data_IF_867435265639
#
_entry.id   IF_867435265639
#
_cell.length_a   1.000
_cell.length_b   1.000
_cell.length_c   1.000
_cell.angle_alpha   90.00
_cell.angle_beta   90.00
_cell.angle_gamma   90.00
#
_symmetry.space_group_name_H-M   'P 1'
#
loop_
_entity.id
_entity.type
_entity.pdbx_description
1 polymer ?
#
# COMPACT_ATOMS: atom_id res chain seq x y z
N UNK A 1 7.73 63.99 10.49
CA UNK A 1 7.64 62.72 10.90
C UNK A 1 7.12 61.65 11.68
N UNK A 2 6.55 63.24 12.72
CA UNK A 2 5.75 61.82 13.88
C UNK A 2 4.31 61.52 13.74
N UNK A 3 3.49 62.50 12.90
CA UNK A 3 2.20 61.84 12.87
C UNK A 3 1.78 60.78 11.91
N UNK A 4 2.57 60.40 10.88
CA UNK A 4 2.35 59.20 10.22
C UNK A 4 2.81 57.62 11.36
N UNK A 5 2.83 57.80 12.82
CA UNK A 5 3.17 57.01 13.03
C UNK A 5 2.08 56.02 13.95
N UNK A 6 0.86 56.99 14.25
CA UNK A 6 0.41 57.24 14.84
C UNK A 6 -0.81 56.07 14.26
N UNK A 7 -1.51 56.49 13.07
CA UNK A 7 -2.33 55.44 12.45
C UNK A 7 -2.64 54.13 12.15
N UNK A 8 -0.58 53.91 11.91
CA UNK A 8 -0.38 52.45 11.44
C UNK A 8 -0.17 51.85 12.96
N UNK A 9 -0.68 52.38 14.11
CA UNK A 9 -0.71 51.40 15.53
C UNK A 9 -2.46 51.13 15.52
N UNK A 10 -2.95 52.46 15.24
CA UNK A 10 -4.27 51.74 15.57
C UNK A 10 -5.34 51.07 14.72
N UNK A 11 -4.14 50.61 13.45
CA UNK A 11 -4.90 50.50 12.46
C UNK A 11 -4.57 48.66 13.04
N UNK A 12 -3.19 48.08 13.58
CA UNK A 12 -2.90 46.82 13.91
C UNK A 12 -3.56 46.57 15.35
N UNK A 13 -4.12 47.53 15.86
CA UNK A 13 -5.03 47.42 17.17
C UNK A 13 -6.44 46.77 16.77
N UNK A 14 -6.85 47.17 15.64
CA UNK A 14 -8.18 46.83 15.09
C UNK A 14 -8.25 45.37 14.16
N UNK A 15 -6.93 45.58 13.63
CA UNK A 15 -6.80 43.91 12.90
C UNK A 15 -6.82 42.95 13.98
N UNK A 16 -5.84 43.33 15.43
CA UNK A 16 -6.27 42.05 16.18
C UNK A 16 -7.48 41.84 16.74
N UNK A 17 -8.07 42.95 17.26
CA UNK A 17 -9.77 42.92 17.65
C UNK A 17 -10.62 42.07 16.64
N UNK A 18 -10.60 42.37 15.47
CA UNK A 18 -11.26 41.66 14.64
C UNK A 18 -10.86 39.76 14.40
N UNK A 19 -9.66 39.75 14.54
CA UNK A 19 -9.05 38.57 14.67
C UNK A 19 -9.93 37.51 15.84
N UNK A 20 -9.87 38.32 16.34
CA UNK A 20 -10.00 37.13 17.68
C UNK A 20 -11.25 37.32 18.13
N UNK A 21 -11.97 38.04 17.30
CA UNK A 21 -13.78 37.87 16.99
C UNK A 21 -14.24 36.24 15.92
N UNK A 22 -13.18 36.38 14.98
CA UNK A 22 -13.29 35.34 14.17
C UNK A 22 -12.85 34.31 14.17
N UNK A 23 -11.96 33.63 15.61
CA UNK A 23 -11.68 32.82 16.22
C UNK A 23 -12.74 32.76 17.13
N UNK A 24 -13.63 33.17 17.84
CA UNK A 24 -14.55 32.67 19.20
C UNK A 24 -15.89 32.29 18.00
N UNK A 25 -16.06 33.57 16.76
CA UNK A 25 -17.14 32.40 16.01
C UNK A 25 -17.20 31.43 15.58
N UNK A 26 -15.68 30.82 15.39
CA UNK A 26 -15.06 29.61 14.53
C UNK A 26 -15.09 28.65 15.31
N UNK A 27 -14.78 28.82 16.50
CA UNK A 27 -15.23 27.86 17.91
C UNK A 27 -17.49 27.43 18.41
N UNK A 28 -17.69 28.52 18.16
CA UNK A 28 -19.17 28.74 18.18
C UNK A 28 -19.92 27.88 17.06
N UNK A 29 -19.50 28.26 15.97
CA UNK A 29 -19.83 27.14 15.04
C UNK A 29 -19.56 26.08 14.91
N UNK A 30 -18.24 25.59 15.15
CA UNK A 30 -17.51 24.41 15.42
C UNK A 30 -18.56 23.87 16.22
N UNK A 31 -19.25 24.25 17.64
CA UNK A 31 -19.86 23.71 18.21
C UNK A 31 -21.59 23.73 17.91
N UNK A 32 -22.36 24.34 16.82
CA UNK A 32 -23.49 24.04 16.40
C UNK A 32 -23.25 23.00 15.27
N UNK A 33 -22.41 22.37 15.05
CA UNK A 33 -22.67 21.33 13.93
C UNK A 33 -22.70 19.29 14.73
N UNK A 34 -22.58 19.71 15.62
CA UNK A 34 -22.58 18.47 16.60
C UNK A 34 -23.53 17.49 17.13
N UNK A 35 -24.73 17.27 16.22
CA UNK A 35 -25.56 16.58 17.10
C UNK A 35 -25.77 15.09 16.59
N UNK A 36 -24.62 14.45 17.20
CA UNK A 36 -24.69 13.40 16.84
C UNK A 36 -24.00 12.23 17.60
N UNK A 37 -23.08 12.73 18.41
CA UNK A 37 -21.81 12.43 19.01
C UNK A 37 -22.23 13.15 20.88
N UNK A 38 -23.17 13.15 21.41
CA UNK A 38 -23.59 14.20 22.33
C UNK A 38 -22.88 13.90 23.75
N UNK A 39 -22.88 12.49 23.87
CA UNK A 39 -21.89 11.86 25.25
C UNK A 39 -20.54 11.35 25.26
N UNK A 40 -19.79 12.03 24.24
CA UNK A 40 -18.35 11.76 24.77
C UNK A 40 -17.50 13.48 24.75
N UNK A 41 -18.32 14.17 24.01
CA UNK A 41 -17.69 15.54 24.15
C UNK A 41 -18.11 16.39 24.92
N UNK A 42 -18.94 15.90 26.06
CA UNK A 42 -19.75 16.62 26.75
C UNK A 42 -18.45 17.19 28.37
N UNK A 43 -17.82 16.16 28.30
CA UNK A 43 -16.86 16.58 29.38
C UNK A 43 -15.56 17.41 28.80
N UNK A 44 -15.58 17.46 27.60
CA UNK A 44 -14.06 18.61 26.80
C UNK A 44 -14.48 19.21 26.68
N UNK A 45 -15.96 19.53 26.17
CA UNK A 45 -16.80 20.70 26.07
C UNK A 45 -16.43 22.06 27.31
N UNK A 46 -17.05 21.10 28.36
CA UNK A 46 -16.90 21.87 29.92
C UNK A 46 -16.19 22.48 30.11
N UNK A 47 -14.70 21.31 29.95
CA UNK A 47 -13.08 22.14 29.94
C UNK A 47 -13.01 23.67 29.05
N UNK A 48 -13.56 23.00 28.06
CA UNK A 48 -13.27 24.31 26.70
C UNK A 48 -14.20 25.38 27.68
N UNK A 49 -15.10 25.60 27.56
CA UNK A 49 -15.72 27.20 28.15
C UNK A 49 -15.24 27.38 29.72
N UNK A 50 -14.97 26.24 30.59
CA UNK A 50 -14.42 26.49 31.61
C UNK A 50 -12.54 27.72 31.20
N UNK A 51 -12.10 27.38 30.82
CA UNK A 51 -10.98 27.88 30.47
C UNK A 51 -11.05 29.06 29.59
N UNK A 52 -12.26 29.29 28.53
CA UNK A 52 -12.65 30.34 28.05
C UNK A 52 -13.53 31.44 29.12
N UNK A 53 -13.74 31.06 30.27
CA UNK A 53 -14.44 31.86 31.19
C UNK A 53 -13.27 32.34 31.61
N UNK A 54 -12.23 31.81 32.12
CA UNK A 54 -11.01 32.62 33.04
C UNK A 54 -10.31 33.46 32.18
N UNK A 55 -10.37 33.00 30.87
CA UNK A 55 -9.53 33.92 29.79
C UNK A 55 -10.26 35.46 29.63
N UNK A 56 -11.90 35.63 29.92
CA UNK A 56 -12.69 36.54 29.54
C UNK A 56 -12.45 37.43 31.12
N UNK A 57 -12.37 36.70 31.91
CA UNK A 57 -12.57 37.28 33.47
C UNK A 57 -11.15 37.89 33.79
N UNK A 58 -9.85 37.39 33.20
CA UNK A 58 -8.95 37.73 33.11
C UNK A 58 -8.13 39.49 32.36
N UNK A 59 -9.63 38.88 31.02
CA UNK A 59 -9.37 40.00 30.10
C UNK A 59 -9.83 41.54 30.56
N UNK A 60 -11.20 41.18 31.34
CA UNK A 60 -12.03 41.92 31.52
C UNK A 60 -11.40 42.66 32.86
N UNK A 61 -10.70 42.21 33.73
CA UNK A 61 -9.97 42.47 35.01
C UNK A 61 -8.63 42.98 34.95
N UNK A 62 -8.20 43.44 33.36
CA UNK A 62 -6.94 44.04 32.91
C UNK A 62 -7.91 45.23 32.00
N UNK A 63 -8.87 45.17 31.54
CA UNK A 63 -9.31 46.46 30.75
C UNK A 63 -9.04 48.02 31.66
N UNK A 64 -9.81 47.92 32.34
CA UNK A 64 -9.72 49.28 33.58
C UNK A 64 -8.66 49.80 33.94
N UNK A 65 -6.97 48.87 34.26
CA UNK A 65 -5.87 49.43 34.35
C UNK A 65 -5.37 49.61 33.15
N UNK A 66 -5.50 49.68 31.60
CA UNK A 66 -4.66 49.21 30.56
C UNK A 66 -4.70 50.87 29.93
N UNK A 67 -5.55 52.48 30.97
CA UNK A 67 -5.37 53.53 30.90
C UNK A 67 -4.44 54.15 31.55
N UNK A 68 -3.96 53.67 32.86
CA UNK A 68 -3.65 54.16 34.41
C UNK A 68 -2.18 53.57 33.43
N UNK A 69 -1.70 52.60 32.87
CA UNK A 69 -0.83 52.09 33.60
C UNK A 69 0.74 52.12 31.70
N UNK A 70 -0.28 53.14 31.12
CA UNK A 70 0.60 54.04 29.60
C UNK A 70 2.09 54.57 30.08
N UNK A 71 2.15 54.68 31.78
CA UNK A 71 3.66 55.26 32.36
C UNK A 71 4.79 54.20 32.98
N UNK A 72 3.92 52.96 32.61
CA UNK A 72 4.56 52.05 33.52
C UNK A 72 4.99 50.61 32.80
N UNK A 73 6.05 50.90 32.19
CA UNK A 73 6.44 49.53 31.01
C UNK A 73 7.08 48.31 32.10
N UNK A 74 7.41 48.19 33.24
CA UNK A 74 7.53 46.91 33.57
C UNK A 74 5.87 45.99 34.18
N UNK A 75 4.95 46.79 34.27
CA UNK A 75 4.16 46.08 34.64
C UNK A 75 3.03 45.63 33.23
N UNK A 76 3.39 46.58 32.43
CA UNK A 76 2.93 46.21 31.04
C UNK A 76 3.48 44.85 30.11
N UNK A 77 4.77 44.45 30.25
CA UNK A 77 5.38 43.19 30.22
C UNK A 77 4.61 42.17 30.70
N UNK A 78 4.47 42.53 32.09
CA UNK A 78 3.92 41.79 32.85
C UNK A 78 2.80 41.21 32.41
N UNK A 79 1.91 41.95 32.27
CA UNK A 79 0.80 41.86 31.44
C UNK A 79 0.83 41.16 30.79
N UNK A 80 1.68 41.49 29.49
CA UNK A 80 2.11 40.32 28.18
C UNK A 80 1.99 39.32 28.44
N UNK A 81 3.06 38.73 29.17
CA UNK A 81 3.76 37.23 29.26
C UNK A 81 2.40 36.55 30.25
N UNK A 82 1.16 36.95 30.64
CA UNK A 82 0.57 36.50 31.12
C UNK A 82 -0.18 36.16 29.97
N UNK A 83 -1.06 37.14 29.24
CA UNK A 83 -1.64 37.10 27.75
C UNK A 83 -0.79 35.79 27.37
N UNK A 84 0.24 36.07 26.91
CA UNK A 84 0.49 34.76 26.18
C UNK A 84 1.08 33.85 26.90
N UNK A 85 1.00 33.45 27.59
CA UNK A 85 0.52 32.20 28.57
C UNK A 85 -0.16 31.39 28.43
N UNK A 86 -1.37 32.30 28.73
CA UNK A 86 -3.11 31.81 28.71
C UNK A 86 -3.53 31.60 27.32
N UNK A 87 -2.75 32.47 26.39
CA UNK A 87 -2.86 32.13 24.93
C UNK A 87 -2.15 30.89 24.93
N UNK A 88 -1.47 30.45 24.74
CA UNK A 88 -0.38 28.79 24.72
C UNK A 88 -1.43 28.08 25.71
N UNK A 89 -2.11 28.22 26.56
CA UNK A 89 -2.77 27.25 27.62
C UNK A 89 -4.09 26.84 27.02
N UNK A 90 -4.84 27.92 25.85
CA UNK A 90 -5.55 27.60 25.41
C UNK A 90 -5.31 26.71 24.25
N UNK A 91 -4.19 27.20 23.34
CA UNK A 91 -4.00 26.54 21.70
C UNK A 91 -3.38 24.72 22.63
N UNK A 92 -3.12 24.89 23.17
CA UNK A 92 -2.47 23.36 23.64
C UNK A 92 -3.82 22.77 24.40
N UNK A 93 -4.96 23.20 24.61
CA UNK A 93 -6.23 22.75 25.29
C UNK A 93 -7.05 22.47 23.72
N UNK A 94 -7.27 23.43 22.70
CA UNK A 94 -7.71 23.19 22.08
C UNK A 94 -7.30 22.18 20.97
N UNK A 95 -5.43 22.31 20.61
CA UNK A 95 -4.87 20.55 19.96
C UNK A 95 -5.40 19.28 20.76
N UNK A 96 -5.05 19.62 22.22
CA UNK A 96 -5.81 18.10 22.70
C UNK A 96 -7.67 17.99 22.62
N UNK A 97 -8.19 18.90 22.34
CA UNK A 97 -9.87 18.66 22.14
C UNK A 97 -9.48 18.39 20.47
N UNK A 98 -8.96 18.91 19.59
CA UNK A 98 -9.10 18.40 18.32
C UNK A 98 -8.62 17.16 18.20
N UNK A 99 -7.90 16.69 18.54
CA UNK A 99 -7.09 15.57 19.38
C UNK A 99 -7.88 14.20 19.30
N UNK A 100 -8.52 14.01 20.51
CA UNK A 100 -9.36 13.58 21.23
C UNK A 100 -10.48 13.49 20.02
N UNK A 101 -11.42 14.82 19.63
CA UNK A 101 -12.22 14.41 18.75
C UNK A 101 -11.92 13.74 17.86
N UNK A 102 -10.73 13.95 16.87
CA UNK A 102 -10.22 13.62 16.01
C UNK A 102 -10.06 11.39 16.32
N UNK A 103 -9.41 11.81 17.20
CA UNK A 103 -9.30 9.89 17.85
C UNK A 103 -11.23 9.23 17.98
N UNK A 104 -11.62 9.90 18.69
CA UNK A 104 -13.24 9.12 18.40
C UNK A 104 -13.70 9.30 17.85
N UNK A 105 -13.73 9.87 16.58
CA UNK A 105 -14.45 9.84 15.21
C UNK A 105 -13.82 8.74 14.46
N UNK A 106 -12.18 8.22 14.81
CA UNK A 106 -11.96 7.45 14.03
C UNK A 106 -11.90 6.16 14.25
N UNK A 107 -12.01 5.64 15.88
CA UNK A 107 -12.59 4.38 16.64
C UNK A 107 -13.72 4.10 15.87
N UNK A 108 -15.00 5.46 16.17
CA UNK A 108 -16.38 5.17 15.47
C UNK A 108 -16.32 4.62 14.08
N UNK A 109 -15.49 5.20 13.59
CA UNK A 109 -15.55 4.39 12.12
C UNK A 109 -14.31 3.55 11.90
N UNK A 110 -14.19 3.02 12.56
CA UNK A 110 -12.57 1.54 12.48
C UNK A 110 -11.32 1.66 11.92
N UNK A 111 -11.25 2.94 11.72
CA UNK A 111 -10.27 3.41 11.52
C UNK A 111 -8.81 3.41 12.57
N UNK A 112 -7.63 2.57 12.27
CA UNK A 112 -6.74 2.60 13.55
C UNK A 112 -6.05 3.85 12.95
N UNK A 113 -5.47 4.56 14.18
CA UNK A 113 -4.55 5.63 13.90
C UNK A 113 -2.93 4.99 14.33
N UNK A 114 -1.85 4.60 13.39
CA UNK A 114 -0.76 4.17 13.73
C UNK A 114 0.27 5.16 14.35
N UNK A 115 0.64 4.40 15.32
CA UNK A 115 1.69 5.11 16.38
C UNK A 115 3.35 5.17 15.84
N UNK A 116 3.82 5.98 15.14
CA UNK A 116 5.07 6.21 14.48
C UNK A 116 6.48 5.65 15.37
N UNK A 117 6.42 5.69 16.95
CA UNK A 117 6.93 5.19 18.02
C UNK A 117 7.19 3.95 17.97
N UNK A 118 5.98 2.97 17.85
CA UNK A 118 5.71 2.10 18.31
C UNK A 118 6.21 1.33 16.97
N UNK A 119 7.07 0.64 16.57
CA UNK A 119 8.15 -0.51 15.69
C UNK A 119 7.25 -1.54 15.20
N UNK A 120 6.53 -2.34 16.25
CA UNK A 120 5.97 -3.04 15.96
C UNK A 120 4.41 -3.30 15.02
N UNK A 121 3.69 -2.18 15.04
CA UNK A 121 2.85 -1.20 14.43
C UNK A 121 3.00 -1.06 13.62
N UNK A 122 4.03 -0.20 12.93
CA UNK A 122 4.69 -0.03 11.45
C UNK A 122 5.38 -1.09 10.47
N UNK A 123 6.09 -1.98 11.59
CA UNK A 123 6.06 -3.17 10.92
C UNK A 123 5.16 -4.40 10.63
N UNK A 124 4.35 -4.51 11.34
CA UNK A 124 2.86 -4.99 10.48
C UNK A 124 2.38 -4.30 9.36
N UNK A 125 2.24 -2.91 9.27
CA UNK A 125 1.19 -1.94 7.78
C UNK A 125 2.43 -2.63 7.17
N UNK A 126 3.92 -2.32 7.15
CA UNK A 126 4.23 -2.42 5.35
C UNK A 126 4.78 -3.66 5.68
N UNK A 127 4.90 -4.65 6.35
CA UNK A 127 5.70 -6.42 6.30
C UNK A 127 4.65 -7.52 6.50
N UNK A 128 3.73 -7.03 7.37
CA UNK A 128 2.69 -8.57 7.55
C UNK A 128 2.15 -8.97 6.56
N UNK A 129 2.03 -8.07 5.31
CA UNK A 129 1.43 -8.41 4.50
C UNK A 129 -0.48 -8.12 4.38
N UNK A 130 -0.87 -8.10 5.65
CA UNK A 130 -2.24 -7.60 5.53
C UNK A 130 -2.42 -6.47 5.08
N UNK A 131 -4.04 -6.76 4.45
CA UNK A 131 -4.59 -5.88 3.65
C UNK A 131 -4.96 -4.46 4.23
N UNK A 132 -3.76 -2.99 4.04
CA UNK A 132 -4.44 -2.31 4.96
C UNK A 132 -4.61 -0.87 3.78
N UNK A 133 -5.15 -0.08 3.98
CA UNK A 133 -6.00 1.52 3.07
C UNK A 133 -5.25 2.10 4.32
N UNK A 134 -4.61 3.41 4.05
CA UNK A 134 -3.89 4.12 4.46
C UNK A 134 -4.35 5.48 3.98
N UNK A 135 -4.56 6.81 4.50
CA UNK A 135 -4.25 7.74 4.43
C UNK A 135 -3.73 8.22 5.16
N UNK A 136 -2.48 9.52 4.66
CA UNK A 136 -1.66 10.16 5.02
C UNK A 136 -2.15 11.21 5.73
N UNK A 137 -2.23 10.93 7.18
CA UNK A 137 -2.74 12.09 7.90
C UNK A 137 -2.46 12.02 9.75
N UNK A 138 -2.01 13.09 10.02
CA UNK A 138 -1.30 13.05 11.80
C UNK A 138 -2.61 13.16 12.56
N UNK A 139 -2.50 12.63 13.97
CA UNK A 139 -2.88 12.65 14.75
C UNK A 139 -4.34 13.42 15.37
N UNK A 140 -4.08 14.71 15.22
CA UNK A 140 -5.09 15.85 15.50
C UNK A 140 -5.56 16.24 14.15
N UNK A 141 -5.14 15.73 12.97
CA UNK A 141 -6.07 16.34 11.61
C UNK A 141 -7.09 15.19 11.40
N UNK A 142 -8.29 16.24 10.87
CA UNK A 142 -9.58 15.25 10.16
C UNK A 142 -8.99 14.38 9.51
N UNK A 143 -10.15 13.06 9.30
CA UNK A 143 -10.01 11.98 7.79
C UNK A 143 -10.71 12.67 6.78
N UNK A 144 -10.17 12.08 5.90
CA UNK A 144 -11.11 12.88 4.65
C UNK A 144 -12.49 12.23 4.26
N UNK A 145 -13.40 13.08 4.70
CA UNK A 145 -14.99 12.77 4.54
C UNK A 145 -14.92 11.12 3.57
N UNK A 146 -14.34 11.14 2.68
CA UNK A 146 -14.47 10.21 1.68
C UNK A 146 -13.92 8.67 2.64
N UNK A 147 -12.80 8.55 3.04
CA UNK A 147 -12.36 7.79 3.95
C UNK A 147 -13.59 7.66 4.95
N UNK A 148 -13.85 8.45 5.79
CA UNK A 148 -15.26 7.90 6.74
C UNK A 148 -15.98 7.22 6.47
N UNK A 149 -16.53 7.59 5.10
CA UNK A 149 -17.66 7.00 4.00
C UNK A 149 -17.25 5.63 3.54
N UNK A 150 -16.01 5.26 3.27
CA UNK A 150 -15.56 3.99 3.20
C UNK A 150 -15.47 3.05 4.16
N UNK A 151 -14.51 3.43 5.22
CA UNK A 151 -14.03 2.32 6.30
C UNK A 151 -14.72 1.31 6.54
N UNK A 152 -16.37 1.32 6.54
CA UNK A 152 -17.26 0.66 7.20
C UNK A 152 -17.62 -0.94 5.63
N UNK A 153 -17.19 0.01 4.63
CA UNK A 153 -17.32 -0.91 3.46
C UNK A 153 -16.18 -1.50 3.27
N UNK A 154 -14.61 -0.70 3.36
CA UNK A 154 -13.51 -1.55 3.70
C UNK A 154 -13.34 -2.67 4.49
N UNK A 155 -13.37 -2.64 5.95
CA UNK A 155 -13.41 -3.46 6.82
C UNK A 155 -14.66 -4.80 6.55
N UNK A 156 -15.73 -4.27 5.84
CA UNK A 156 -16.62 -5.76 4.62
C UNK A 156 -16.17 -6.46 4.20
N UNK A 157 -14.64 -5.95 2.80
CA UNK A 157 -14.11 -6.74 2.51
C UNK A 157 -12.75 -7.13 3.09
N UNK A 158 -12.76 -7.04 4.07
CA UNK A 158 -11.40 -7.65 4.49
C UNK A 158 -9.92 -6.58 4.62
N UNK A 159 -10.21 -5.53 4.10
CA UNK A 159 -9.14 -4.16 4.01
C UNK A 159 -9.12 -3.57 5.18
N UNK A 160 -8.00 -3.15 6.44
CA UNK A 160 -8.32 -2.52 7.67
C UNK A 160 -8.03 -0.94 7.08
N UNK A 161 -8.83 0.18 7.30
CA UNK A 161 -8.32 1.69 7.04
C UNK A 161 -7.60 1.66 8.13
N UNK A 162 -6.26 2.59 7.79
CA UNK A 162 -5.68 3.44 9.00
C UNK A 162 -5.54 4.91 8.40
N UNK A 163 -5.09 5.62 9.68
CA UNK A 163 -4.44 6.43 9.65
C UNK A 163 -2.95 6.53 9.69
N UNK A 164 -2.24 7.34 8.98
CA UNK A 164 -0.49 7.39 9.46
C UNK A 164 0.03 8.77 8.98
N UNK A 165 0.90 9.40 10.10
CA UNK A 165 1.63 10.40 9.78
C UNK A 165 2.47 10.25 9.15
N UNK A 166 2.32 10.25 7.61
CA UNK A 166 3.51 10.05 6.83
C UNK A 166 4.46 11.33 6.84
N UNK A 167 4.33 11.99 7.08
CA UNK A 167 5.83 12.81 7.77
C UNK A 167 6.51 12.69 9.10
N UNK A 168 6.12 12.07 9.57
CA UNK A 168 6.92 11.61 10.64
C UNK A 168 8.34 10.35 10.15
N UNK A 169 9.14 10.49 10.72
CA UNK A 169 10.50 9.72 10.69
C UNK A 169 9.98 8.14 10.88
N UNK A 170 10.26 7.42 10.28
CA UNK A 170 10.36 5.74 10.91
C UNK A 170 11.59 5.64 11.14
N UNK A 171 11.45 4.79 11.79
CA UNK A 171 12.95 3.86 12.49
C UNK A 171 14.26 3.95 11.42
N UNK A 172 14.52 3.84 9.71
CA UNK A 172 15.21 4.07 9.33
C UNK A 172 15.67 5.54 9.32
N UNK A 173 15.06 6.58 9.81
CA UNK A 173 15.35 8.11 9.57
C UNK A 173 14.36 8.83 8.67
N UNK A 174 14.28 8.09 7.65
CA UNK A 174 13.38 8.22 6.80
C UNK A 174 11.99 8.29 6.77
N UNK A 175 11.34 9.66 5.96
CA UNK A 175 9.53 9.48 6.40
C UNK A 175 8.99 8.66 5.16
N UNK A 176 7.47 8.20 5.30
CA UNK A 176 7.25 7.11 4.50
C UNK A 176 7.25 7.75 3.54
N UNK A 177 6.85 9.23 2.68
CA UNK A 177 7.24 9.92 1.84
C UNK A 177 8.55 9.48 1.14
N UNK A 178 9.31 10.13 1.76
CA UNK A 178 10.85 9.77 1.23
C UNK A 178 11.11 8.51 0.72
N UNK A 179 10.76 7.57 1.83
CA UNK A 179 11.08 5.70 1.51
C UNK A 179 10.02 5.02 0.33
N UNK A 180 8.97 5.48 0.33
CA UNK A 180 7.69 5.13 -0.77
C UNK A 180 7.37 5.92 -2.03
N UNK A 181 7.16 7.15 -1.91
CA UNK A 181 6.80 8.00 -2.32
C UNK A 181 7.87 9.24 -3.47
N UNK A 182 8.96 9.10 -3.31
CA UNK A 182 10.25 9.97 -2.98
C UNK A 182 9.78 11.10 -4.67
N UNK A 183 8.99 10.45 -5.07
CA UNK A 183 8.53 11.53 -6.06
C UNK A 183 7.36 12.54 -6.43
N UNK A 184 6.40 12.38 -4.92
CA UNK A 184 5.42 12.99 -4.07
C UNK A 184 5.50 14.42 -3.93
N UNK A 185 4.90 15.70 -4.27
CA UNK A 185 5.52 16.58 -3.73
C UNK A 185 4.45 16.87 -2.55
N UNK A 186 4.89 16.82 -1.11
CA UNK A 186 4.57 16.94 0.00
C UNK A 186 3.42 18.42 0.09
N UNK A 187 3.60 19.26 -0.47
CA UNK A 187 3.20 20.36 -0.41
C UNK A 187 1.67 20.73 -1.02
N UNK A 188 1.15 19.34 -1.43
CA UNK A 188 -0.36 19.52 -1.78
C UNK A 188 -1.33 19.23 -1.07
N UNK A 189 -2.12 20.17 -0.99
CA UNK A 189 -3.38 20.22 0.26
C UNK A 189 -4.35 19.20 -0.22
N UNK A 190 -3.89 18.37 -0.94
CA UNK A 190 -4.80 17.04 -1.34
C UNK A 190 -4.75 16.07 -0.75
N UNK A 191 -5.79 15.16 0.03
CA UNK A 191 -5.22 13.95 1.20
C UNK A 191 -4.35 13.07 0.02
N UNK A 192 -3.70 12.36 0.84
CA UNK A 192 -2.55 11.10 -0.28
C UNK A 192 -3.17 9.97 0.77
N UNK A 193 -3.58 8.68 -0.28
CA UNK A 193 -3.88 7.71 0.10
C UNK A 193 -3.24 6.59 -0.50
N UNK A 194 -2.67 5.63 0.06
CA UNK A 194 -2.08 4.31 -0.24
C UNK A 194 -2.32 3.08 0.16
N UNK A 195 -2.75 2.15 -0.62
CA UNK A 195 -2.54 1.09 -0.03
C UNK A 195 -1.35 -0.20 -0.11
N UNK A 196 -1.38 -1.53 1.26
CA UNK A 196 -0.41 -2.16 1.22
C UNK A 196 -0.80 -3.11 1.92
N UNK A 197 -0.77 -4.68 0.71
CA UNK A 197 -1.05 -5.96 1.09
C UNK A 197 0.36 -6.89 0.34
N UNK A 198 0.43 -8.32 1.03
CA UNK A 198 0.97 -9.47 0.30
C UNK A 198 2.25 -8.50 0.15
N UNK A 199 3.37 -8.13 1.14
CA UNK A 199 4.68 -7.30 1.06
C UNK A 199 4.79 -7.01 -0.62
N UNK A 200 3.80 -6.69 -0.98
CA UNK A 200 4.42 -5.72 -1.86
C UNK A 200 4.59 -4.23 -1.38
N UNK A 201 5.51 -3.18 -2.44
CA UNK A 201 5.66 -1.84 -2.12
C UNK A 201 4.08 -1.36 -2.00
N UNK A 202 4.03 -0.15 -1.10
CA UNK A 202 2.70 0.12 -1.40
C UNK A 202 2.38 0.93 -2.26
N UNK A 203 1.00 1.01 -2.86
CA UNK A 203 0.64 1.28 -4.13
C UNK A 203 -0.42 2.71 -4.20
N UNK A 204 0.02 3.61 -4.37
CA UNK A 204 -0.51 5.17 -4.35
C UNK A 204 -1.76 5.30 -5.03
N UNK A 205 -3.13 5.72 -4.41
CA UNK A 205 -4.31 6.27 -5.35
C UNK A 205 -4.35 7.08 -5.71
N UNK A 206 -4.03 6.75 -7.62
CA UNK A 206 -4.27 7.78 -8.66
C UNK A 206 -5.49 8.21 -8.81
N UNK A 207 -6.46 8.38 -8.22
CA UNK A 207 -7.45 9.06 -8.43
C UNK A 207 -7.86 10.62 -8.26
N UNK A 208 -8.52 9.91 -9.51
CA UNK A 208 -8.68 11.38 -10.80
C UNK A 208 -10.19 11.89 -10.04
N UNK A 209 -9.71 13.02 -9.63
CA UNK A 209 -11.37 13.61 -9.30
C UNK A 209 -12.65 13.45 -10.30
N UNK A 210 -14.13 13.64 -9.27
CA UNK A 210 -14.11 13.81 -7.33
C UNK A 210 -13.77 12.49 -6.96
N UNK A 211 -12.65 12.29 -6.08
CA UNK A 211 -12.97 11.61 -4.88
C UNK A 211 -14.11 11.05 -4.28
N UNK A 212 -14.52 9.56 -4.19
CA UNK A 212 -15.44 9.20 -3.62
C UNK A 212 -15.34 8.12 -2.76
N UNK A 213 -16.02 7.68 -2.33
CA UNK A 213 -15.79 6.88 -0.80
C UNK A 213 -15.97 5.05 -2.05
N UNK A 214 -16.95 5.58 -3.32
CA UNK A 214 -16.86 3.90 -4.11
C UNK A 214 -15.50 3.81 -4.76
N UNK A 215 -14.80 4.90 -5.36
CA UNK A 215 -13.40 4.49 -5.96
C UNK A 215 -12.51 4.44 -4.65
N UNK A 216 -12.76 4.69 -3.58
CA UNK A 216 -11.43 4.54 -2.48
C UNK A 216 -11.40 2.78 -2.34
N UNK A 217 -12.87 2.41 -1.89
CA UNK A 217 -13.47 1.00 -1.80
C UNK A 217 -12.60 0.02 -2.92
N UNK A 218 -13.05 0.42 -4.00
CA UNK A 218 -12.56 -0.36 -5.26
C UNK A 218 -11.25 -0.29 -5.56
N UNK A 219 -10.34 1.05 -5.01
CA UNK A 219 -9.05 0.71 -5.31
C UNK A 219 -8.41 -0.36 -3.79
N UNK A 220 -9.08 0.55 -2.84
CA UNK A 220 -8.66 -0.86 -1.52
C UNK A 220 -8.86 -2.58 -2.16
N UNK A 221 -9.66 -2.57 -2.37
CA UNK A 221 -9.78 -4.17 -2.77
C UNK A 221 -9.47 -4.30 -3.84
N UNK A 222 -8.79 -3.49 -5.24
CA UNK A 222 -8.01 -4.22 -6.16
C UNK A 222 -6.17 -4.36 -5.91
N UNK A 223 -6.00 -3.17 -4.54
CA UNK A 223 -4.73 -2.99 -4.58
C UNK A 223 -4.53 -3.87 -3.70
N UNK A 224 -5.47 -4.60 -2.97
CA UNK A 224 -5.18 -5.76 -1.58
C UNK A 224 -5.43 -7.00 -2.38
N UNK A 225 -5.77 -7.12 -3.33
CA UNK A 225 -6.43 -8.42 -3.82
C UNK A 225 -5.41 -9.65 -3.54
N UNK A 226 -5.46 -10.98 -3.55
CA UNK A 226 -4.36 -11.57 -3.04
C UNK A 226 -3.89 -12.21 -4.66
N UNK A 227 -2.85 -11.86 -4.79
CA UNK A 227 -2.13 -12.79 -6.43
C UNK A 227 -2.76 -14.28 -6.24
N UNK A 228 -3.20 -14.50 -7.66
CA UNK A 228 -3.43 -16.08 -7.78
C UNK A 228 -1.88 -16.79 -8.07
N UNK A 229 -2.45 -18.01 -7.73
CA UNK A 229 -1.10 -19.55 -7.82
C UNK A 229 -0.90 -19.03 -9.16
N UNK A 230 0.52 -18.63 -9.08
CA UNK A 230 0.97 -18.71 -10.65
C UNK A 230 1.79 -20.27 -10.63
N UNK A 231 1.61 -20.62 -12.13
CA UNK A 231 2.42 -21.81 -12.61
C UNK A 231 3.78 -21.20 -12.99
N UNK A 232 4.76 -21.43 -12.89
CA UNK A 232 6.34 -21.15 -13.22
C UNK A 232 6.64 -22.19 -14.63
N UNK A 233 6.12 -21.26 -15.76
CA UNK A 233 6.51 -22.11 -17.26
C UNK A 233 7.70 -22.71 -17.50
N UNK A 234 8.96 -21.73 -17.10
CA UNK A 234 10.16 -20.66 -17.50
C UNK A 234 10.96 -20.89 -16.36
N UNK A 235 12.45 -21.04 -16.55
CA UNK A 235 13.23 -20.18 -15.60
C UNK A 235 12.80 -18.67 -15.39
N UNK A 236 12.77 -18.32 -16.59
CA UNK A 236 12.44 -16.91 -16.08
C UNK A 236 10.85 -16.08 -15.50
N UNK A 237 10.04 -17.03 -15.56
CA UNK A 237 8.92 -17.01 -14.82
C UNK A 237 8.94 -17.54 -13.37
N UNK A 238 9.57 -18.54 -12.84
CA UNK A 238 10.39 -18.94 -11.36
C UNK A 238 11.19 -17.84 -11.15
N UNK A 239 12.38 -17.35 -11.45
CA UNK A 239 13.17 -16.09 -11.45
C UNK A 239 12.13 -14.99 -10.99
N UNK A 240 11.48 -14.17 -11.36
CA UNK A 240 10.21 -13.05 -11.00
C UNK A 240 9.07 -13.80 -10.14
N UNK A 241 8.74 -15.01 -10.07
CA UNK A 241 7.26 -15.22 -9.18
C UNK A 241 8.05 -15.90 -7.52
N UNK A 242 9.36 -16.61 -7.69
CA UNK A 242 10.01 -16.92 -6.56
C UNK A 242 11.28 -16.29 -5.73
N UNK A 243 12.10 -16.31 -7.07
CA UNK A 243 13.73 -15.76 -6.60
C UNK A 243 13.90 -14.35 -6.31
N UNK A 244 12.85 -13.47 -7.08
CA UNK A 244 12.94 -11.73 -6.86
C UNK A 244 12.00 -11.61 -5.59
N UNK A 245 11.42 -12.38 -4.86
CA UNK A 245 10.00 -12.66 -3.94
C UNK A 245 10.97 -13.21 -2.38
N UNK A 246 11.06 -12.48 -1.28
CA UNK A 246 11.58 -12.70 0.11
C UNK A 246 11.58 -14.23 0.66
N UNK A 247 10.03 -14.51 0.24
CA UNK A 247 9.65 -15.93 1.16
C UNK A 247 8.57 -16.14 0.02
N UNK A 248 9.04 -17.90 -1.08
CA UNK A 248 8.06 -18.43 -1.82
C UNK A 248 8.01 -19.73 -1.34
N UNK A 249 6.71 -20.46 -1.40
CA UNK A 249 6.41 -21.82 -1.61
C UNK A 249 5.86 -22.34 -3.01
N UNK A 250 6.81 -23.21 -3.05
CA UNK A 250 7.41 -24.09 -4.27
C UNK A 250 6.29 -25.10 -4.45
N UNK A 251 5.52 -25.26 -5.34
CA UNK A 251 4.08 -26.95 -5.19
C UNK A 251 4.87 -27.48 -6.64
N UNK A 252 5.52 -28.43 -5.93
CA UNK A 252 6.00 -29.47 -7.19
C UNK A 252 4.65 -30.38 -7.81
N UNK A 253 4.57 -30.75 -9.01
CA UNK A 253 3.51 -31.77 -9.45
C UNK A 253 4.21 -32.45 -10.74
N UNK A 254 3.69 -33.70 -11.10
CA UNK A 254 4.60 -34.42 -11.88
C UNK A 254 3.07 -33.95 -13.25
N UNK A 255 2.92 -33.48 -14.45
CA UNK A 255 2.02 -33.53 -15.43
C UNK A 255 0.50 -32.03 -14.45
N UNK A 256 -0.38 -32.83 -14.80
CA UNK A 256 -1.50 -31.61 -14.18
C UNK A 256 -1.60 -31.79 -12.70
N UNK A 257 -1.85 -30.84 -12.03
CA UNK A 257 -2.66 -30.17 -10.88
C UNK A 257 -4.05 -30.73 -10.98
N UNK A 258 -4.15 -31.53 -9.89
CA UNK A 258 -5.88 -31.68 -9.11
C UNK A 258 -6.33 -30.15 -9.06
N UNK A 259 -7.32 -30.58 -9.45
CA UNK A 259 -8.43 -29.08 -8.98
C UNK A 259 -8.57 -29.23 -7.84
N UNK A 260 -8.06 -30.17 -6.91
CA UNK A 260 -8.95 -30.26 -5.06
C UNK A 260 -6.92 -29.56 -4.71
N UNK A 261 -6.51 -29.93 -5.41
CA UNK A 261 -4.80 -29.72 -4.71
C UNK A 261 -4.90 -28.29 -4.67
N UNK A 262 -5.36 -27.74 -6.55
CA UNK A 262 -5.04 -26.22 -6.69
C UNK A 262 -5.94 -25.40 -5.65
N UNK A 263 -7.15 -25.43 -5.35
CA UNK A 263 -7.85 -25.09 -4.24
C UNK A 263 -7.48 -24.87 -2.80
N UNK A 264 -6.92 -26.06 -2.39
CA UNK A 264 -5.96 -25.92 -1.15
C UNK A 264 -5.21 -25.43 -1.24
N UNK A 265 -4.45 -24.78 -2.31
CA UNK A 265 -3.10 -24.38 -2.44
C UNK A 265 -3.31 -22.47 -2.40
N UNK A 266 -4.68 -22.54 -3.25
CA UNK A 266 -5.76 -21.23 -3.14
C UNK A 266 -5.82 -20.46 -1.63
N UNK A 267 -6.49 -21.48 -0.91
CA UNK A 267 -7.14 -21.57 0.10
C UNK A 267 -5.78 -21.03 0.98
N UNK A 268 -4.26 -21.85 1.24
CA UNK A 268 -3.18 -21.31 1.72
C UNK A 268 -2.60 -20.22 1.54
N UNK A 269 -2.63 -19.54 -0.29
CA UNK A 269 -1.94 -18.39 -0.47
C UNK A 269 -3.11 -17.42 0.14
N UNK A 270 -4.38 -17.45 0.86
CA UNK A 270 -5.34 -16.54 1.61
C UNK A 270 -5.04 -16.34 2.34
N UNK A 271 -4.22 -17.24 3.14
CA UNK A 271 -3.96 -17.41 4.61
C UNK A 271 -2.64 -16.81 5.06
N UNK A 272 -1.69 -16.88 3.74
CA UNK A 272 0.15 -16.82 4.22
C UNK A 272 0.26 -15.91 3.09
N UNK A 273 -0.22 -14.82 3.18
CA UNK A 273 -0.30 -13.60 2.03
C UNK A 273 1.07 -13.03 2.27
N UNK A 274 2.46 -13.34 3.19
CA UNK A 274 3.65 -13.21 3.03
C UNK A 274 4.26 -14.00 1.96
N UNK A 275 3.83 -15.01 1.40
CA UNK A 275 4.51 -16.08 0.79
C UNK A 275 4.23 -16.05 -0.57
N UNK A 276 4.92 -15.92 -1.32
CA UNK A 276 4.66 -15.76 -2.89
C UNK A 276 4.26 -17.66 -3.16
N UNK A 277 3.18 -17.81 -3.36
CA UNK A 277 2.52 -19.15 -3.57
C UNK A 277 3.07 -19.71 -5.46
N UNK A 278 3.54 -20.79 -5.83
CA UNK A 278 3.97 -20.77 -7.05
C UNK A 278 3.89 -22.53 -7.60
N UNK A 279 3.33 -22.75 -8.33
CA UNK A 279 3.36 -24.22 -9.07
C UNK A 279 4.01 -24.38 -9.73
N UNK A 280 4.89 -25.54 -9.72
CA UNK A 280 6.28 -26.58 -10.77
C UNK A 280 5.02 -27.96 -11.50
N UNK A 281 5.66 -27.70 -12.99
CA UNK A 281 4.97 -29.09 -13.27
C UNK A 281 6.70 -29.35 -13.77
N UNK A 282 7.37 -30.53 -13.13
CA UNK A 282 8.23 -31.07 -12.91
C UNK A 282 8.40 -31.90 -13.92
N UNK A 283 7.59 -32.48 -14.43
CA UNK A 283 7.61 -33.13 -15.98
C UNK A 283 8.91 -32.40 -17.19
N UNK A 284 8.40 -30.72 -16.93
CA UNK A 284 8.78 -29.72 -17.96
C UNK A 284 9.84 -29.37 -17.58
N UNK A 285 9.82 -28.98 -16.48
CA UNK A 285 10.86 -28.33 -15.85
C UNK A 285 11.70 -29.06 -14.15
N UNK A 286 13.12 -28.90 -14.04
CA UNK A 286 13.95 -29.82 -13.10
C UNK A 286 14.51 -28.45 -12.17
N UNK A 287 14.27 -28.24 -10.70
CA UNK A 287 14.53 -27.46 -9.93
C UNK A 287 16.28 -27.66 -9.67
N UNK A 288 16.78 -27.25 -9.36
CA UNK A 288 18.60 -27.12 -8.97
C UNK A 288 18.88 -27.01 -7.31
N UNK A 289 18.09 -26.94 -6.62
CA UNK A 289 18.16 -26.88 -5.25
C UNK A 289 17.69 -28.53 -4.53
N UNK A 290 18.39 -29.58 -5.35
CA UNK A 290 18.57 -30.91 -4.94
C UNK A 290 18.94 -31.30 -3.32
N UNK A 291 20.13 -29.79 -3.09
CA UNK A 291 20.17 -30.37 -1.54
C UNK A 291 19.11 -29.90 -0.38
N UNK A 292 17.73 -29.82 -0.87
CA UNK A 292 16.76 -29.69 0.05
C UNK A 292 15.63 -31.43 -0.07
N UNK A 293 16.38 -31.21 -0.71
CA UNK A 293 15.83 -32.93 -0.66
C UNK A 293 16.29 -34.26 -0.12
N UNK A 294 15.67 -34.11 1.04
CA UNK A 294 16.66 -34.94 2.27
C UNK A 294 16.74 -36.80 1.65
N UNK A 295 17.73 -37.25 2.08
CA UNK A 295 18.45 -38.98 1.58
C UNK A 295 17.07 -39.62 1.91
N UNK A 296 16.05 -39.50 2.05
CA UNK A 296 15.21 -40.75 2.83
C UNK A 296 14.15 -41.37 2.05
N UNK A 297 14.39 -40.84 0.81
CA UNK A 297 12.85 -41.56 -0.28
C UNK A 297 13.29 -41.93 -1.59
N UNK A 298 14.10 -40.98 -2.10
CA UNK A 298 14.22 -40.97 -3.76
C UNK A 298 13.48 -40.06 -4.89
N UNK A 299 12.18 -39.63 -4.11
CA UNK A 299 10.86 -38.73 -4.27
C UNK A 299 11.17 -37.40 -4.21
N UNK A 300 11.15 -36.51 -5.49
CA UNK A 300 11.02 -35.21 -5.16
C UNK A 300 10.03 -34.73 -4.23
N UNK A 301 10.74 -34.10 -3.23
CA UNK A 301 9.68 -33.26 -2.20
C UNK A 301 8.41 -32.46 -2.97
N UNK A 302 6.79 -32.25 -2.90
CA UNK A 302 5.83 -31.97 -3.48
C UNK A 302 6.10 -30.81 -3.05
N UNK A 303 6.06 -30.03 -1.92
CA UNK A 303 6.39 -28.75 -1.47
C UNK A 303 7.96 -28.56 -0.70
N UNK A 304 8.12 -27.42 -1.42
CA UNK A 304 9.60 -26.80 -0.82
C UNK A 304 9.39 -25.12 -0.62
N UNK A 305 9.75 -24.81 0.71
CA UNK A 305 9.78 -23.48 0.93
C UNK A 305 10.87 -22.92 0.75
N UNK A 306 10.95 -21.47 0.48
CA UNK A 306 12.19 -20.78 0.00
C UNK A 306 12.40 -19.40 0.96
N UNK A 307 13.29 -19.07 1.53
CA UNK A 307 13.61 -17.88 1.84
C UNK A 307 14.90 -17.10 1.75
N UNK A 308 14.99 -15.97 0.93
CA UNK A 308 15.66 -14.93 0.76
C UNK A 308 15.88 -14.27 1.71
N UNK A 309 17.72 -14.41 2.61
CA UNK A 309 18.19 -12.92 3.65
C UNK A 309 18.71 -12.43 2.63
N UNK A 310 19.31 -10.90 2.62
CA UNK A 310 19.85 -10.33 2.46
C UNK A 310 21.38 -10.16 3.25
N UNK A 311 21.56 -10.98 4.11
CA UNK A 311 22.62 -11.54 4.98
C UNK A 311 22.85 -10.53 6.25
N UNK A 312 21.85 -9.30 6.56
CA UNK A 312 21.94 -8.85 7.36
C UNK A 312 21.21 -9.31 8.75
N UNK A 313 20.32 -10.51 8.77
CA UNK A 313 20.24 -11.02 10.09
C UNK A 313 21.27 -12.15 10.71
N UNK A 314 22.69 -12.03 10.23
CA UNK A 314 23.74 -13.05 10.63
C UNK A 314 24.69 -12.31 11.17
N UNK A 315 25.02 -12.80 12.68
CA UNK A 315 26.05 -12.03 13.35
C UNK A 315 27.31 -11.32 12.64
N UNK A 316 27.98 -10.51 12.58
CA UNK A 316 28.91 -9.88 11.83
C UNK A 316 30.07 -10.72 12.78
N UNK A 317 30.51 -12.04 12.41
CA UNK A 317 31.17 -12.84 12.84
C UNK A 317 32.70 -12.62 11.98
N UNK A 318 32.72 -12.05 11.12
CA UNK A 318 34.30 -11.62 10.12
C UNK A 318 33.68 -10.07 9.90
N UNK A 319 34.72 -9.85 10.82
CA UNK A 319 35.26 -8.68 10.67
C UNK A 319 35.65 -7.91 9.38
N UNK A 320 34.74 -7.62 8.66
CA UNK A 320 34.64 -6.72 7.25
C UNK A 320 34.29 -7.38 5.91
N UNK A 321 33.95 -8.73 6.06
CA UNK A 321 33.20 -9.20 4.79
C UNK A 321 31.55 -9.01 4.37
N UNK A 322 30.96 -7.64 3.49
CA UNK A 322 29.82 -7.40 3.06
C UNK A 322 28.91 -8.69 3.10
N UNK A 323 27.86 -8.27 4.22
CA UNK A 323 27.02 -9.26 3.98
C UNK A 323 26.45 -9.80 2.78
N UNK A 324 26.42 -11.31 2.18
CA UNK A 324 26.29 -11.88 1.04
C UNK A 324 24.68 -12.29 1.02
N UNK A 325 24.18 -12.03 0.08
CA UNK A 325 22.63 -12.79 -0.31
C UNK A 325 22.92 -14.18 -0.45
N UNK A 326 22.13 -14.89 0.57
CA UNK A 326 21.60 -16.26 0.47
C UNK A 326 20.05 -16.67 0.65
N UNK A 327 20.40 -17.92 0.18
CA UNK A 327 18.77 -18.95 0.55
C UNK A 327 18.62 -19.50 1.21
N UNK A 328 17.64 -20.06 2.19
CA UNK A 328 17.48 -20.92 2.99
C UNK A 328 16.32 -21.40 2.43
N UNK A 329 16.21 -22.87 3.07
CA UNK A 329 14.90 -23.87 2.68
C UNK A 329 14.57 -24.35 3.00
N UNK A 330 13.17 -25.14 3.19
CA UNK A 330 12.58 -26.49 3.90
C UNK A 330 12.19 -27.20 2.54
N UNK A 331 12.16 -28.84 2.77
CA UNK A 331 11.46 -29.42 1.72
C UNK A 331 10.46 -30.04 2.75
N UNK A 332 9.18 -29.82 2.59
CA UNK A 332 7.87 -31.58 2.71
C UNK A 332 8.00 -32.52 1.64
N UNK A 333 7.63 -33.69 2.32
CA UNK A 333 7.21 -34.87 1.82
C UNK A 333 6.48 -35.93 1.96
N UNK A 334 5.47 -35.47 3.05
CA UNK A 334 4.26 -35.94 3.50
C UNK A 334 3.90 -36.74 2.36
N UNK A 335 3.30 -37.95 2.98
CA UNK A 335 2.57 -39.11 2.34
C UNK A 335 1.46 -38.83 1.28
N UNK A 336 1.00 -37.64 1.81
CA UNK A 336 -0.56 -36.87 1.64
C UNK A 336 -0.63 -35.43 1.66
N UNK A 337 -1.51 -34.93 0.34
CA UNK A 337 -1.63 -33.43 0.50
C UNK A 337 -2.58 -33.35 1.15
N UNK A 338 -2.36 -32.55 1.66
CA UNK A 338 -4.08 -31.65 2.52
C UNK A 338 -3.36 -30.22 3.20
N UNK A 339 -4.52 -29.67 2.83
CA UNK A 339 -4.54 -27.86 3.60
C UNK A 339 -4.07 -28.25 4.73
N UNK A 340 -4.54 -28.82 5.82
CA UNK A 340 -4.36 -28.98 7.14
C UNK A 340 -2.87 -29.24 7.43
N UNK A 341 -2.58 -30.65 6.87
CA UNK A 341 -0.92 -30.33 7.24
C UNK A 341 0.14 -30.03 6.30
N UNK A 342 -0.10 -29.37 4.92
CA UNK A 342 0.54 -28.49 4.54
C UNK A 342 0.75 -26.91 5.54
N UNK A 343 -0.72 -26.54 5.96
CA UNK A 343 -0.93 -24.80 6.52
C UNK A 343 0.39 -25.80 8.18
N UNK A 344 -0.42 -26.57 9.03
CA UNK A 344 0.57 -26.29 9.76
C UNK A 344 2.26 -26.22 9.60
N UNK A 345 2.54 -27.41 8.63
CA UNK A 345 4.51 -27.28 8.24
C UNK A 345 4.29 -25.70 8.11
N UNK A 346 3.91 -25.27 7.18
CA UNK A 346 4.20 -23.90 6.81
C UNK A 346 4.17 -22.47 7.82
N UNK A 347 3.17 -23.29 9.08
CA UNK A 347 3.31 -22.10 9.81
C UNK A 347 4.51 -22.32 10.76
N UNK A 348 5.41 -23.85 11.09
CA UNK A 348 6.52 -23.39 11.43
C UNK A 348 7.63 -23.37 10.58
N UNK A 349 7.41 -23.00 9.79
CA UNK A 349 8.30 -22.74 8.37
C UNK A 349 8.59 -21.02 8.70
N UNK A 350 7.67 -20.43 8.72
CA UNK A 350 6.78 -19.21 8.66
C UNK A 350 7.09 -18.45 10.34
N UNK A 351 6.73 -18.95 11.20
CA UNK A 351 7.20 -18.85 12.05
C UNK A 351 8.59 -19.19 12.94
N UNK A 352 9.59 -19.81 11.99
CA UNK A 352 10.92 -20.09 12.27
C UNK A 352 11.17 -21.16 13.48
N UNK A 353 9.99 -22.11 13.94
CA UNK A 353 10.02 -22.79 14.72
C UNK A 353 11.30 -24.09 14.86
N UNK A 354 11.52 -24.18 13.33
CA UNK A 354 11.82 -25.61 12.62
C UNK A 354 13.22 -24.70 11.81
N UNK A 355 14.36 -24.79 12.04
CA UNK A 355 15.75 -24.51 11.20
C UNK A 355 15.68 -24.76 9.92
N UNK A 356 15.90 -23.55 9.02
CA UNK A 356 15.57 -23.51 7.25
C UNK A 356 17.41 -24.28 7.04
N UNK A 357 17.46 -24.87 5.94
CA UNK A 357 18.73 -25.66 5.21
C UNK A 357 19.19 -24.34 4.38
N UNK A 358 20.34 -24.13 4.86
CA UNK A 358 21.24 -22.98 3.52
C UNK A 358 21.29 -23.92 2.67
N UNK A 359 20.88 -23.20 1.03
CA UNK A 359 20.71 -23.58 -0.07
C UNK A 359 21.95 -23.22 -0.97
N UNK A 360 22.51 -24.11 -1.04
CA UNK A 360 24.32 -23.68 -1.75
C UNK A 360 24.13 -22.76 -2.97
N UNK A 361 23.61 -22.88 -3.75
CA UNK A 361 23.12 -21.87 -5.26
C UNK A 361 21.85 -21.26 -5.13
N UNK A 362 22.11 -20.27 -5.89
CA UNK A 362 20.77 -19.61 -6.39
C UNK A 362 19.61 -20.36 -6.61
N UNK A 363 17.87 -20.60 -6.00
CA UNK A 363 17.10 -21.23 -6.80
C UNK A 363 16.75 -21.18 -8.11
N UNK A 364 16.74 -22.30 -8.66
CA UNK A 364 16.40 -21.67 -10.13
C UNK A 364 15.34 -23.37 -10.85
N UNK A 365 15.08 -23.02 -12.00
CA UNK A 365 14.55 -24.13 -12.72
C UNK A 365 15.52 -24.30 -13.92
N UNK A 366 15.42 -25.57 -14.33
CA UNK A 366 16.05 -26.25 -15.57
C UNK A 366 15.45 -26.62 -16.37
N UNK A 367 15.34 -26.20 -18.07
CA UNK A 367 14.68 -27.21 -18.62
C UNK A 367 15.49 -28.01 -19.70
N UNK A 368 15.43 -29.46 -19.30
CA UNK A 368 16.22 -30.59 -19.80
C UNK A 368 15.83 -30.49 -21.30
N UNK A 369 14.79 -30.11 -22.09
CA UNK A 369 14.60 -29.95 -22.97
C UNK A 369 15.17 -28.67 -24.13
N UNK A 370 16.27 -27.68 -23.40
CA UNK A 370 17.29 -26.50 -23.71
C UNK A 370 18.43 -27.34 -23.87
N UNK A 371 18.92 -28.14 -22.97
CA UNK A 371 20.04 -28.88 -22.87
C UNK A 371 20.49 -29.76 -24.59
N UNK A 372 19.65 -29.63 -25.30
CA UNK A 372 19.84 -30.80 -26.29
C UNK A 372 19.55 -29.56 -27.56
N UNK A 373 19.65 -28.36 -27.26
CA UNK A 373 19.49 -27.43 -28.71
C UNK A 373 20.68 -26.62 -28.63
N UNK A 374 21.83 -27.44 -28.00
CA UNK A 374 22.99 -26.27 -27.90
C UNK A 374 23.57 -26.72 -29.23
N UNK A 375 23.63 -25.45 -30.19
CA UNK A 375 24.13 -25.55 -31.38
C UNK A 375 25.34 -26.56 -31.08
N UNK A 376 25.76 -27.42 -32.10
CA UNK A 376 26.85 -28.39 -32.13
C UNK A 376 27.86 -27.46 -33.22
N UNK A 377 29.25 -26.91 -32.64
CA UNK A 377 30.31 -25.99 -33.34
C UNK A 377 30.35 -26.63 -34.42
N UNK A 378 29.78 -26.16 -35.40
CA UNK A 378 30.17 -26.28 -36.90
C UNK A 378 31.86 -25.04 -37.10
N UNK A 379 32.66 -25.63 -36.44
CA UNK A 379 33.50 -24.67 -37.10
C UNK A 379 33.69 -24.27 -38.24
N UNK A 380 33.84 -22.52 -38.23
CA UNK A 380 33.77 -21.69 -39.15
C UNK A 380 34.69 -20.46 -39.09
N UNK A 381 36.00 -20.16 -39.15
CA UNK A 381 36.52 -19.46 -38.49
C UNK A 381 35.96 -18.08 -39.00
N UNK A 382 36.23 -17.02 -37.92
CA UNK A 382 35.54 -15.49 -38.36
C UNK A 382 36.72 -14.84 -38.50
N UNK A 383 36.65 -14.78 -40.00
CA UNK A 383 37.53 -13.34 -40.47
C UNK A 383 36.75 -12.01 -39.36
N UNK A 384 37.79 -11.07 -38.72
CA UNK A 384 37.34 -10.05 -38.10
C UNK A 384 36.55 -9.00 -39.41
N UNK A 385 35.58 -8.71 -38.24
CA UNK A 385 34.45 -7.31 -38.66
C UNK A 385 34.63 -6.63 -37.74
N UNK A 386 35.67 -5.41 -37.69
CA UNK A 386 35.69 -4.74 -36.64
C UNK A 386 34.28 -3.34 -36.88
N UNK A 387 33.09 -3.59 -36.15
CA UNK A 387 31.97 -2.80 -36.08
C UNK A 387 30.98 -2.98 -35.66
N UNK A 388 30.93 -3.77 -34.56
CA UNK A 388 29.56 -3.40 -33.66
C UNK A 388 29.76 -2.61 -32.06
N UNK A 389 28.98 -1.48 -32.02
CA UNK A 389 28.55 -1.00 -30.49
C UNK A 389 28.11 -1.95 -29.93
N UNK A 390 28.23 -1.63 -28.84
CA UNK A 390 27.51 -2.12 -27.21
C UNK A 390 26.31 -2.35 -27.09
N UNK A 391 25.92 -3.25 -27.45
CA UNK A 391 24.12 -3.20 -27.15
C UNK A 391 23.49 -3.18 -25.98
N UNK A 392 22.94 -2.02 -25.66
CA UNK A 392 22.23 -1.71 -24.55
C UNK A 392 21.57 -3.13 -24.04
N UNK A 393 20.93 -3.62 -23.07
CA UNK A 393 20.32 -4.74 -22.61
C UNK A 393 20.64 -4.48 -21.12
N UNK A 394 19.17 -4.11 -20.88
CA UNK A 394 18.11 -4.68 -19.83
C UNK A 394 17.30 -3.74 -18.96
N UNK A 395 16.55 -3.37 -20.00
CA UNK A 395 15.22 -2.24 -19.63
C UNK A 395 14.19 -2.65 -20.17
N UNK A 396 14.67 -3.95 -21.18
CA UNK A 396 12.83 -4.15 -22.09
C UNK A 396 11.97 -4.95 -21.17
N UNK A 397 12.64 -5.74 -20.00
CA UNK A 397 11.98 -6.53 -19.18
C UNK A 397 10.43 -6.02 -18.24
N UNK A 398 10.98 -4.58 -17.83
CA UNK A 398 9.92 -3.56 -17.06
C UNK A 398 8.78 -3.33 -17.99
N UNK A 399 9.77 -2.48 -19.39
CA UNK A 399 8.81 -1.55 -20.07
C UNK A 399 7.73 -2.90 -20.47
N UNK A 400 7.82 -4.28 -21.07
CA UNK A 400 6.75 -5.76 -21.45
C UNK A 400 6.14 -5.65 -19.34
N UNK A 401 6.20 -5.67 -18.95
CA UNK A 401 5.40 -6.04 -17.83
C UNK A 401 4.67 -4.64 -17.58
N UNK A 402 4.83 -3.50 -17.95
CA UNK A 402 4.47 -2.02 -18.08
C UNK A 402 3.10 -2.10 -18.94
N UNK A 403 3.82 -2.85 -20.06
CA UNK A 403 2.56 -2.36 -21.40
C UNK A 403 1.59 -3.54 -20.95
N UNK A 404 2.00 -4.75 -20.53
CA UNK A 404 0.83 -6.41 -20.41
C UNK A 404 0.21 -5.19 -19.16
N UNK A 405 0.35 -4.62 -18.32
CA UNK A 405 -0.53 -3.67 -17.49
C UNK A 405 -1.53 -2.56 -18.08
N UNK A 406 -0.76 -1.82 -18.92
CA UNK A 406 -1.54 -0.42 -19.55
C UNK A 406 -2.44 -1.68 -20.75
N UNK A 407 -2.11 -2.43 -21.42
CA UNK A 407 -3.22 -3.20 -22.12
C UNK A 407 -4.40 -3.91 -21.79
N UNK A 408 -4.37 -4.30 -20.24
CA UNK A 408 -5.44 -4.82 -19.46
C UNK A 408 -5.88 -3.88 -19.52
N UNK A 409 -5.32 -2.33 -18.62
CA UNK A 409 -6.48 -1.23 -18.15
C UNK A 409 -7.24 -0.97 -19.38
N UNK A 410 -6.56 -0.74 -20.58
CA UNK A 410 -6.97 -0.28 -21.90
C UNK A 410 -8.15 -1.12 -22.21
N UNK A 411 -8.05 -2.84 -22.02
CA UNK A 411 -9.13 -3.44 -22.59
C UNK A 411 -10.89 -3.44 -21.35
N UNK A 412 -9.63 -3.20 -19.82
CA UNK A 412 -11.34 -2.90 -18.96
C UNK A 412 -11.90 -1.48 -19.60
N UNK A 413 -11.16 -0.31 -19.41
CA UNK A 413 -11.34 0.75 -19.93
C UNK A 413 -12.50 1.15 -21.21
N UNK A 414 -12.38 -0.06 -22.34
CA UNK A 414 -12.98 -0.06 -23.77
C UNK A 414 -14.18 -0.77 -23.18
N UNK A 415 -14.50 -1.99 -22.56
CA UNK A 415 -15.29 -2.68 -21.70
C UNK A 415 -16.52 -1.92 -20.88
N UNK A 416 -15.30 -0.77 -20.34
CA UNK A 416 -16.32 0.43 -19.54
C UNK A 416 -16.76 0.93 -20.53
N UNK A 417 -16.38 1.72 -21.19
CA UNK A 417 -16.96 2.94 -22.33
C UNK A 417 -18.16 2.34 -23.38
N UNK A 418 -18.35 1.02 -23.44
CA UNK A 418 -19.70 0.85 -24.63
C UNK A 418 -19.30 0.83 -25.97
N UNK A 419 -17.86 1.38 -25.83
CA UNK A 419 -17.60 1.37 -27.41
C UNK A 419 -16.55 0.20 -27.98
N UNK A 420 -17.77 -0.79 -28.32
CA UNK A 420 -17.15 -2.14 -29.46
C UNK A 420 -15.93 -1.61 -30.12
N UNK A 421 -14.87 -2.67 -30.06
CA UNK A 421 -13.81 -2.59 -30.81
C UNK A 421 -13.83 -2.09 -31.98
N UNK A 422 -13.30 -1.05 -33.03
CA UNK A 422 -13.33 -0.56 -34.39
C UNK A 422 -13.45 -2.17 -35.07
N UNK A 423 -14.16 -2.53 -35.93
CA UNK A 423 -15.08 -3.68 -36.75
C UNK A 423 -13.72 -3.70 -37.67
N UNK A 424 -12.72 -4.37 -37.82
CA UNK A 424 -11.56 -4.32 -38.81
C UNK A 424 -12.58 -4.15 -40.54
N UNK A 425 -12.27 -3.18 -41.36
CA UNK A 425 -12.75 -3.29 -42.17
C UNK A 425 -12.14 -4.17 -43.32
N UNK A 426 -13.03 -5.54 -43.62
CA UNK A 426 -12.19 -5.88 -44.72
C UNK A 426 -12.42 -5.20 -45.97
N UNK A 427 -11.58 -5.10 -46.74
CA UNK A 427 -11.69 -4.55 -47.93
C UNK A 427 -11.94 -5.66 -48.87
N UNK A 428 -12.94 -4.92 -49.12
CA UNK A 428 -13.76 -5.93 -50.58
C UNK A 428 -13.24 -6.03 -51.68
N UNK A 429 -12.75 -6.50 -52.30
CA UNK A 429 -12.17 -6.59 -53.84
C UNK A 429 -13.77 -6.77 -54.38
N UNK A 430 -14.09 -5.92 -55.69
CA UNK A 430 -15.11 -6.06 -56.57
C UNK A 430 -14.76 -7.33 -57.56
N UNK A 431 -16.10 -7.92 -57.11
CA UNK A 431 -16.22 -8.82 -58.11
C UNK A 431 -17.83 -9.04 -58.65
N UNK A 432 -18.13 -9.10 -60.28
CA UNK A 432 -19.47 -8.74 -60.51
C UNK A 432 -20.50 -9.91 -60.95
N UNK A 433 -21.58 -9.26 -61.16
CA UNK A 433 -22.77 -9.66 -60.55
C UNK A 433 -22.92 -11.36 -61.12
N UNK A 434 -23.76 -12.50 -61.09
CA UNK A 434 -24.79 -13.30 -62.02
C UNK A 434 -25.79 -13.44 -61.13
N UNK A 435 -27.46 -13.39 -62.05
CA UNK A 435 -28.53 -13.82 -61.86
C UNK A 435 -28.55 -15.29 -61.19
N UNK A 436 -29.48 -15.76 -60.33
CA UNK A 436 -30.89 -16.19 -60.77
C UNK A 436 -31.76 -16.56 -59.24
N UNK A 437 -33.08 -16.71 -60.19
CA UNK A 437 -34.14 -16.66 -59.47
C UNK A 437 -33.98 -18.24 -58.76
N UNK A 438 -34.92 -17.99 -57.49
CA UNK A 438 -35.52 -19.85 -56.79
C UNK A 438 -36.13 -19.62 -55.54
N UNK A 439 -37.47 -19.61 -55.42
CA UNK A 439 -38.39 -19.13 -54.22
C UNK A 439 -38.33 -20.49 -53.52
N UNK A 440 -39.22 -19.85 -52.25
CA UNK A 440 -39.19 -20.89 -50.68
C UNK A 440 -40.12 -20.29 -50.17
N UNK A 441 -41.00 -20.24 -50.03
CA UNK A 441 -42.15 -20.08 -48.68
C UNK A 441 -42.30 -21.33 -47.93
N UNK A 442 -42.03 -20.86 -46.80
CA UNK A 442 -42.79 -22.17 -45.60
C UNK A 442 -42.26 -20.74 -44.04
N UNK A 443 -43.17 -20.36 -43.44
CA UNK A 443 -44.45 -20.59 -42.33
C UNK A 443 -43.58 -21.39 -41.53
N UNK A 444 -44.19 -21.00 -40.09
CA UNK A 444 -44.80 -21.91 -38.94
C UNK A 444 -43.86 -21.49 -37.53
N UNK A 445 -44.38 -21.30 -36.65
CA UNK A 445 -44.47 -21.51 -35.12
C UNK A 445 -43.31 -19.99 -34.35
N UNK A 446 -43.51 -19.58 -33.66
CA UNK A 446 -44.33 -20.09 -32.43
C UNK A 446 -44.29 -20.79 -31.35
N UNK A 447 -43.98 -20.52 -30.39
CA UNK A 447 -43.94 -20.76 -28.64
C UNK A 447 -43.86 -19.32 -27.84
N UNK A 448 -44.53 -20.05 -26.69
CA UNK A 448 -44.35 -18.78 -25.68
C UNK A 448 -42.83 -18.73 -24.72
#
# INVERSE_FOLDING_TARGET
SFCVRGERVMEERRHKTSMMRWALLAVFLASLTLSSTEKVLDGDLKNLNTVSGELISAIEALMPKTEELAGNTAELTKVWRLVRNQKEAVEMSLTELSTNFSMTIRKAVNVTTINHADQSQLSSVFFSGDPFFVQCVGAAEPLHRALLEAAPKMVKAGVQPLALDCSAPLPSGKTTFERFFPTKNTSSDEPFFFAVANRDPPRTAQIKNPLSPESLVKFATLSTEIPSVSEASSPGSFKSLCVKKKICAVFMYPGSMSSKDLKAIEALNQRYRRVSFLTVNTAKLTPSFKDLSGPVSGRMPSLVFLKHSDGTDRPLSTLGAKPQPYWEGRAWSGEKFSQEAVGAWLDDAVAGYVPLKSVKQTPNLVDPSAKARSPSAQGGDPAADPGRHPRERDTSHYAENLRYHQERMAREEAERTGFGAPKKTQSKAKSAPKDSAGGGKREGGGFK
#
